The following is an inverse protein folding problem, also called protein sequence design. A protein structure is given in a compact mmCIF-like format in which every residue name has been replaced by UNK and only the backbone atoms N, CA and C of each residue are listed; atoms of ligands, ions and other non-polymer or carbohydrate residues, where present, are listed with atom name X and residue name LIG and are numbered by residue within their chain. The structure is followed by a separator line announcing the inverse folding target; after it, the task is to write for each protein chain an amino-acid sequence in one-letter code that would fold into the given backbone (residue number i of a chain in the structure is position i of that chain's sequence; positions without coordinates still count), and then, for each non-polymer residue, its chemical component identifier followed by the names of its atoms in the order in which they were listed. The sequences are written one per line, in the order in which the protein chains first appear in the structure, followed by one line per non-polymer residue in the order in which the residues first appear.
data_IF_572592486528
#
_entry.id   IF_572592486528
#
_cell.length_a   1.000
_cell.length_b   1.000
_cell.length_c   1.000
_cell.angle_alpha   90.00
_cell.angle_beta   90.00
_cell.angle_gamma   90.00
#
_symmetry.space_group_name_H-M   'P 1'
#
loop_
_entity.id
_entity.type
_entity.pdbx_description
1 polymer ?
#
# COMPACT_ATOMS: atom_id res chain seq x y z
N UNK A 1 7.98 6.36 -14.75
CA UNK A 1 9.46 6.40 -15.05
C UNK A 1 9.76 4.79 -14.58
N UNK A 2 10.35 4.39 -15.89
CA UNK A 2 10.69 2.84 -15.81
C UNK A 2 11.84 3.02 -15.24
N UNK A 3 12.99 3.95 -15.08
CA UNK A 3 14.25 3.73 -14.29
C UNK A 3 13.58 3.55 -12.34
N UNK A 4 12.66 4.67 -12.44
CA UNK A 4 12.21 4.43 -10.74
C UNK A 4 11.32 2.98 -10.57
N UNK A 5 10.70 2.82 -11.47
CA UNK A 5 10.23 1.22 -11.09
C UNK A 5 11.08 -0.19 -10.97
N UNK A 6 12.25 0.24 -12.02
CA UNK A 6 13.29 -0.70 -11.80
C UNK A 6 13.35 -0.81 -10.24
N UNK A 7 13.75 0.40 -9.66
CA UNK A 7 14.23 0.66 -8.48
C UNK A 7 14.02 1.03 -7.27
N UNK A 8 12.50 0.72 -7.42
CA UNK A 8 11.75 1.04 -6.01
C UNK A 8 10.43 0.09 -6.10
N UNK A 9 9.90 -0.67 -5.13
CA UNK A 9 8.81 -1.23 -4.68
C UNK A 9 7.61 -0.15 -4.98
N UNK A 10 6.67 -0.58 -5.85
CA UNK A 10 5.63 0.20 -5.62
C UNK A 10 4.20 -0.50 -5.70
N UNK A 11 3.36 -0.26 -5.38
CA UNK A 11 1.87 -0.16 -5.50
C UNK A 11 0.85 0.26 -4.85
N UNK A 12 -0.30 0.15 -5.64
CA UNK A 12 -1.45 1.26 -5.87
C UNK A 12 -2.80 0.76 -5.39
N UNK A 13 -3.28 1.91 -4.34
CA UNK A 13 -4.41 1.29 -3.82
C UNK A 13 -5.78 2.38 -4.22
N UNK A 14 -6.82 1.66 -4.59
CA UNK A 14 -8.10 2.50 -4.93
C UNK A 14 -8.74 3.05 -3.25
N UNK A 15 -9.49 4.56 -3.55
CA UNK A 15 -9.98 4.78 -1.91
C UNK A 15 -10.53 3.81 -1.22
N UNK A 16 -10.52 2.52 -0.88
CA UNK A 16 -11.17 2.09 -0.43
C UNK A 16 -10.30 0.80 0.48
N UNK A 17 -8.96 1.04 -0.32
CA UNK A 17 -7.69 0.34 0.19
C UNK A 17 -7.44 -0.90 -0.59
N UNK A 18 -8.17 -1.23 -1.75
CA UNK A 18 -7.72 -2.50 -2.74
C UNK A 18 -6.99 -1.99 -3.47
N UNK A 19 -5.80 -3.50 -3.66
CA UNK A 19 -5.22 -2.95 -4.50
C UNK A 19 -4.92 -3.49 -5.54
N UNK A 20 -4.77 -2.30 -6.29
CA UNK A 20 -5.61 -2.08 -8.38
C UNK A 20 -4.09 -2.25 -8.70
N UNK A 21 -2.91 -2.21 -8.27
CA UNK A 21 -1.43 -2.21 -9.20
C UNK A 21 -0.23 -2.43 -8.34
N UNK A 22 0.57 -2.84 -8.92
CA UNK A 22 2.00 -3.01 -8.31
C UNK A 22 2.52 -3.59 -9.07
N UNK A 23 4.31 -3.10 -8.69
CA UNK A 23 4.97 -3.73 -10.09
C UNK A 23 5.75 -4.75 -9.45
N UNK A 24 6.55 -5.20 -10.13
CA UNK A 24 7.30 -6.37 -9.79
C UNK A 24 8.49 -6.54 -8.62
N UNK A 25 9.11 -4.93 -8.90
CA UNK A 25 9.93 -5.16 -7.08
C UNK A 25 8.95 -5.24 -6.45
N UNK A 26 7.79 -4.71 -6.12
CA UNK A 26 7.05 -4.99 -4.94
C UNK A 26 6.91 -6.40 -5.04
N UNK A 27 6.10 -6.87 -5.90
CA UNK A 27 5.62 -8.18 -6.03
C UNK A 27 6.48 -9.29 -5.47
N UNK A 28 8.09 -9.27 -5.77
CA UNK A 28 9.21 -9.75 -5.63
C UNK A 28 8.97 -9.88 -3.92
N UNK A 29 9.65 -8.13 -3.77
CA UNK A 29 9.52 -8.01 -2.19
C UNK A 29 9.39 -8.64 -0.76
N UNK A 30 7.38 -8.71 -1.48
CA UNK A 30 6.59 -10.06 -0.69
C UNK A 30 6.02 -10.92 -0.87
N UNK A 31 6.62 -11.54 -2.39
CA UNK A 31 6.69 -12.79 -1.80
C UNK A 31 5.32 -13.59 -3.14
N UNK A 32 4.48 -12.10 -3.34
CA UNK A 32 3.42 -12.38 -4.19
C UNK A 32 3.13 -12.80 -5.52
N UNK A 33 2.25 -12.94 -6.34
CA UNK A 33 2.08 -13.20 -7.67
C UNK A 33 1.09 -11.79 -7.87
N UNK A 34 1.19 -11.63 -9.27
CA UNK A 34 -0.22 -10.46 -9.04
C UNK A 34 -1.25 -10.79 -9.13
N UNK A 35 -1.77 -11.83 -9.63
CA UNK A 35 -2.87 -12.18 -9.00
C UNK A 35 -3.41 -12.94 -8.05
N UNK A 36 -2.36 -12.45 -7.40
CA UNK A 36 -2.79 -13.14 -5.56
C UNK A 36 -3.20 -11.84 -5.00
N UNK A 37 -2.56 -10.81 -5.41
CA UNK A 37 -2.85 -9.91 -4.63
C UNK A 37 -3.69 -8.71 -5.27
N UNK A 38 -4.12 -8.33 -6.83
CA UNK A 38 -5.07 -7.48 -7.15
C UNK A 38 -6.55 -7.85 -6.43
N UNK A 39 -7.02 -6.67 -6.18
CA UNK A 39 -8.01 -6.46 -5.42
C UNK A 39 -8.08 -7.23 -4.57
N UNK A 40 -7.11 -7.21 -3.85
CA UNK A 40 -7.13 -7.51 -2.26
C UNK A 40 -7.04 -6.62 -1.44
N UNK A 41 -7.57 -6.67 -0.29
CA UNK A 41 -7.28 -5.07 0.36
C UNK A 41 -5.97 -4.60 0.89
N UNK A 42 -5.63 -4.04 1.67
CA UNK A 42 -4.02 -3.66 2.07
C UNK A 42 -4.18 -4.37 3.24
N UNK A 43 -4.76 -4.56 4.16
CA UNK A 43 -4.86 -5.28 5.47
C UNK A 43 -4.34 -6.42 4.94
N UNK A 44 -4.12 -7.08 4.17
CA UNK A 44 -3.93 -8.10 3.57
C UNK A 44 -2.08 -8.56 3.69
N UNK A 45 -2.07 -7.31 3.36
CA UNK A 45 -0.15 -6.86 3.61
C UNK A 45 0.51 -6.73 5.23
N UNK A 46 -0.52 -6.79 5.86
CA UNK A 46 -0.28 -6.21 7.60
C UNK A 46 -0.39 -7.53 8.34
N UNK A 47 -0.21 -7.20 9.37
CA UNK A 47 -0.03 -8.07 10.94
C UNK A 47 -1.57 -8.21 10.97
N UNK A 48 -2.19 -9.02 11.42
CA UNK A 48 -3.60 -9.23 11.64
C UNK A 48 -4.37 -8.70 12.88
N UNK A 49 -3.07 -8.26 13.96
CA UNK A 49 -3.32 -7.38 15.18
C UNK A 49 -3.74 -6.14 14.66
N UNK A 50 -2.44 -5.59 13.76
CA UNK A 50 -2.91 -3.95 13.56
C UNK A 50 -3.31 -3.64 12.61
N UNK A 51 -3.91 -4.46 11.79
CA UNK A 51 -5.00 -4.87 10.89
C UNK A 51 -6.58 -4.38 10.98
N UNK A 52 -6.77 -4.81 13.02
CA UNK A 52 -7.67 -4.64 13.00
C UNK A 52 -7.72 -3.43 14.55
N UNK A 53 -6.81 -2.82 14.30
CA UNK A 53 -6.48 -1.68 15.24
C UNK A 53 -7.55 -0.74 14.74
N UNK A 54 -7.55 0.50 15.67
CA UNK A 54 -8.07 1.82 15.47
C UNK A 54 -7.14 2.89 14.66
N UNK A 55 -5.47 2.34 15.32
CA UNK A 55 -4.62 2.76 15.05
C UNK A 55 -4.59 2.73 12.98
N UNK A 56 -4.75 1.62 12.45
CA UNK A 56 -4.89 1.24 10.69
C UNK A 56 -6.17 1.89 10.56
N UNK A 57 -7.18 1.74 11.19
CA UNK A 57 -8.55 2.91 10.30
C UNK A 57 -8.25 4.10 10.45
N UNK A 58 -7.56 4.64 11.26
CA UNK A 58 -6.68 6.16 11.79
C UNK A 58 -6.24 6.44 10.10
N UNK A 59 -5.08 5.37 10.16
CA UNK A 59 -4.16 6.03 8.94
C UNK A 59 -4.77 5.98 7.98
N UNK A 60 -5.77 4.80 7.36
CA UNK A 60 -7.06 5.09 6.08
C UNK A 60 -7.48 6.27 5.92
N UNK A 61 -7.87 6.85 7.09
CA UNK A 61 -8.78 7.59 7.25
C UNK A 61 -8.25 9.15 6.82
N UNK A 62 -7.12 8.99 7.28
CA UNK A 62 -6.16 10.44 7.12
C UNK A 62 -5.50 10.45 5.40
N UNK A 63 -5.05 9.27 4.81
CA UNK A 63 -5.17 8.98 3.47
C UNK A 63 -6.32 9.49 2.96
N UNK A 64 -7.33 9.17 2.97
CA UNK A 64 -8.98 9.53 2.42
C UNK A 64 -8.82 10.89 2.07
N UNK A 65 -8.65 11.52 3.77
CA UNK A 65 -8.43 13.35 3.33
C UNK A 65 -7.31 13.86 2.91
N UNK A 66 -6.67 12.84 2.52
CA UNK A 66 -5.31 13.51 1.45
C UNK A 66 -4.01 13.77 1.81
N UNK A 67 -3.85 13.29 3.57
CA UNK A 67 -2.61 13.48 4.03
C UNK A 67 -1.83 12.26 3.19
N UNK A 68 0.03 12.56 3.39
CA UNK A 68 0.46 11.75 2.87
C UNK A 68 1.07 10.81 4.14
N UNK A 69 2.08 9.69 3.82
CA UNK A 69 2.46 9.22 5.27
C UNK A 69 3.71 8.88 4.66
N UNK A 70 4.67 9.09 5.51
CA UNK A 70 6.24 9.20 5.27
C UNK A 70 6.79 8.46 6.59
N UNK A 71 7.25 7.26 6.53
CA UNK A 71 8.21 6.21 7.54
C UNK A 71 8.16 4.80 7.03
N UNK A 72 8.57 4.12 8.68
CA UNK A 72 9.17 2.88 8.40
C UNK A 72 7.48 2.19 9.04
N UNK A 73 7.03 1.15 8.04
CA UNK A 73 5.89 0.20 8.14
C UNK A 73 6.42 -1.20 8.33
N UNK A 74 5.80 -1.93 9.39
CA UNK A 74 6.14 -3.40 9.32
C UNK A 74 5.32 -3.71 8.01
N UNK A 75 5.40 -5.11 7.42
CA UNK A 75 4.61 -5.60 6.86
C UNK A 75 4.72 -7.02 6.47
N UNK A 76 4.15 -7.97 6.69
CA UNK A 76 4.04 -9.38 6.69
C UNK A 76 4.01 -10.27 4.86
N UNK A 77 5.18 -10.74 4.42
CA UNK A 77 5.14 -11.25 3.31
C UNK A 77 4.28 -12.29 3.07
N UNK A 78 4.09 -12.72 1.96
CA UNK A 78 3.23 -14.02 1.51
C UNK A 78 3.25 -15.38 2.32
N UNK A 79 4.94 -15.60 2.78
CA UNK A 79 4.99 -16.58 3.71
C UNK A 79 4.54 -16.40 5.54
N UNK A 80 4.20 -15.13 5.74
CA UNK A 80 3.93 -15.30 6.74
C UNK A 80 5.27 -14.20 7.87
N UNK A 81 6.69 -13.83 7.06
CA UNK A 81 7.25 -13.21 7.69
C UNK A 81 7.29 -11.56 7.85
N UNK A 82 7.67 -11.18 8.82
CA UNK A 82 7.88 -9.29 8.72
C UNK A 82 8.80 -9.07 7.96
N UNK A 83 8.44 -8.10 7.31
CA UNK A 83 9.21 -7.23 6.54
C UNK A 83 9.10 -5.24 7.07
N UNK A 84 10.29 -4.44 7.28
CA UNK A 84 10.11 -3.52 7.64
C UNK A 84 10.65 -2.75 6.61
N UNK A 85 9.97 -1.79 6.23
CA UNK A 85 9.91 -0.98 5.22
C UNK A 85 10.26 0.46 5.41
N UNK A 86 10.80 1.08 4.50
CA UNK A 86 10.43 2.53 4.42
C UNK A 86 9.60 2.86 3.50
N UNK A 87 8.43 3.81 3.56
CA UNK A 87 7.37 3.46 2.81
C UNK A 87 7.01 5.41 2.64
N UNK A 88 6.25 5.79 1.88
CA UNK A 88 5.56 6.56 1.41
C UNK A 88 4.37 6.17 0.70
N UNK A 89 3.39 6.45 1.70
CA UNK A 89 1.60 6.75 0.62
C UNK A 89 1.61 7.90 0.29
N UNK A 90 0.99 7.87 -0.61
CA UNK A 90 1.01 9.06 -2.05
C UNK A 90 -0.60 9.25 -2.29
N UNK A 91 -2.00 10.49 -1.44
CA UNK A 91 -2.77 10.24 -2.48
C UNK A 91 -3.10 11.15 -3.33
N UNK A 92 -3.48 10.75 -4.21
CA UNK A 92 -3.56 11.60 -5.71
C UNK A 92 -5.29 11.80 -5.55
N UNK A 93 -5.42 13.20 -5.79
CA UNK A 93 -6.76 13.44 -6.18
C UNK A 93 -6.95 13.99 -7.30
N UNK A 94 -8.37 13.95 -7.34
CA UNK A 94 -8.92 14.45 -8.74
C UNK A 94 -9.15 15.81 -8.99
N UNK A 95 -9.45 16.34 -10.20
CA UNK A 95 -9.62 17.75 -10.44
C UNK A 95 -10.74 18.43 -9.56
N UNK A 96 -11.90 17.85 -9.15
CA UNK A 96 -12.49 17.59 -7.92
C UNK A 96 -11.79 17.57 -6.69
N UNK A 97 -10.85 17.50 -6.44
CA UNK A 97 -10.46 17.12 -5.07
C UNK A 97 -11.12 15.67 -4.08
N UNK A 98 -11.18 14.94 -4.96
CA UNK A 98 -11.71 13.61 -4.82
C UNK A 98 -10.32 13.40 -4.42
N UNK A 99 -10.53 11.80 -3.62
CA UNK A 99 -9.49 10.68 -4.07
C UNK A 99 -9.84 10.23 -4.71
N UNK A 100 -8.43 9.92 -5.78
CA UNK A 100 -8.79 9.07 -6.88
C UNK A 100 -8.21 7.84 -6.76
N UNK A 101 -6.93 7.48 -5.97
CA UNK A 101 -6.14 6.61 -5.78
C UNK A 101 -4.75 6.97 -4.70
N UNK A 102 -4.17 6.32 -3.99
CA UNK A 102 -3.16 5.91 -2.82
C UNK A 102 -2.09 5.05 -3.53
N UNK A 103 -1.12 5.87 -4.08
CA UNK A 103 0.48 5.44 -4.57
C UNK A 103 1.63 5.32 -3.35
N UNK A 104 1.72 4.14 -3.17
CA UNK A 104 3.05 4.04 -2.44
C UNK A 104 4.13 3.60 -2.60
#
# INVERSE_FOLDING_TARGET
MAALDRSMARVEFDPDGNITDANENFLTLLGYRRDEILGKPHRQLCDGAYAQSEDYRRFWERLRRGEHFSGRCKRITREGRPLWLEATYNPVRDGQGRLLKVVK
#
